data_IF_741574611725
#
_entry.id   IF_741574611725
#
_cell.length_a   1.000
_cell.length_b   1.000
_cell.length_c   1.000
_cell.angle_alpha   90.00
_cell.angle_beta   90.00
_cell.angle_gamma   90.00
#
_symmetry.space_group_name_H-M   'P 1'
#
loop_
_entity.id
_entity.type
_entity.pdbx_description
1 polymer ?
#
# COMPACT_ATOMS: atom_id res chain seq x y z
N UNK A 1 59.32 48.58 -31.14
CA UNK A 1 58.28 48.46 -30.68
C UNK A 1 57.72 46.33 -30.95
N UNK A 2 57.12 46.36 -29.43
CA UNK A 2 56.71 44.89 -29.64
C UNK A 2 55.22 44.94 -29.41
N UNK A 3 54.04 44.67 -30.34
CA UNK A 3 52.46 44.58 -29.99
C UNK A 3 52.50 43.32 -29.47
N UNK A 4 51.70 43.53 -28.20
CA UNK A 4 51.14 42.47 -27.72
C UNK A 4 49.75 41.90 -28.29
N UNK A 5 49.57 40.63 -29.10
CA UNK A 5 48.39 40.22 -29.08
C UNK A 5 47.51 39.60 -28.28
N UNK A 6 46.57 39.98 -27.98
CA UNK A 6 45.53 39.73 -26.69
C UNK A 6 44.81 38.66 -27.49
N UNK A 7 44.60 37.64 -27.25
CA UNK A 7 43.39 36.57 -27.75
C UNK A 7 42.48 36.47 -26.75
N UNK A 8 41.17 37.16 -27.28
CA UNK A 8 40.11 36.66 -26.33
C UNK A 8 39.80 35.88 -26.90
N UNK A 9 39.57 34.82 -25.76
CA UNK A 9 37.92 33.93 -25.68
C UNK A 9 36.79 33.79 -25.56
N UNK A 10 35.92 33.63 -25.91
CA UNK A 10 34.42 33.65 -26.37
C UNK A 10 34.63 32.73 -25.01
N UNK A 11 33.52 33.24 -23.89
CA UNK A 11 32.87 32.27 -23.24
C UNK A 11 31.65 31.58 -23.49
N UNK A 12 32.10 30.32 -23.67
CA UNK A 12 31.47 28.93 -24.08
C UNK A 12 29.88 28.64 -22.74
N UNK A 13 29.16 29.26 -23.25
CA UNK A 13 27.71 28.73 -22.53
C UNK A 13 27.28 27.75 -22.39
N UNK A 14 27.67 26.42 -22.27
CA UNK A 14 27.02 25.49 -21.75
C UNK A 14 25.34 25.38 -21.60
N UNK A 15 24.76 25.64 -22.93
CA UNK A 15 22.95 25.62 -22.12
C UNK A 15 22.94 23.79 -22.01
N UNK A 16 23.15 23.47 -20.70
CA UNK A 16 22.54 22.20 -20.61
C UNK A 16 20.74 22.30 -20.62
N UNK A 17 20.68 21.32 -21.75
CA UNK A 17 18.97 21.10 -21.48
C UNK A 17 18.75 20.62 -20.24
N UNK A 18 17.70 21.31 -19.60
CA UNK A 18 16.94 20.92 -18.57
C UNK A 18 16.13 20.06 -19.16
N UNK A 19 16.32 18.83 -19.36
CA UNK A 19 15.48 17.63 -19.96
C UNK A 19 14.33 16.99 -18.62
N UNK A 20 13.90 18.04 -17.93
CA UNK A 20 13.29 17.95 -16.50
C UNK A 20 11.66 17.12 -17.28
N UNK A 21 11.71 15.88 -17.31
CA UNK A 21 10.22 14.96 -17.95
C UNK A 21 9.49 15.30 -16.87
N UNK A 22 8.27 15.24 -16.96
CA UNK A 22 7.41 16.18 -15.90
C UNK A 22 7.48 15.02 -15.18
N UNK A 23 7.12 14.84 -13.64
CA UNK A 23 6.90 13.57 -12.74
C UNK A 23 5.79 12.90 -13.29
N UNK A 24 6.03 11.68 -13.16
CA UNK A 24 4.54 10.90 -13.68
C UNK A 24 3.50 10.75 -12.81
N UNK A 25 2.58 10.66 -13.00
CA UNK A 25 1.02 10.95 -12.14
C UNK A 25 0.96 10.02 -11.30
N UNK A 26 0.34 9.70 -9.99
CA UNK A 26 0.54 8.54 -9.25
C UNK A 26 -0.70 7.49 -10.13
N UNK A 27 -1.40 7.77 -10.65
CA UNK A 27 -2.19 6.94 -11.65
C UNK A 27 -0.96 6.35 -12.59
N UNK A 28 -0.42 7.04 -13.41
CA UNK A 28 0.74 6.71 -13.84
C UNK A 28 1.90 5.58 -13.45
N UNK A 29 2.32 5.93 -12.33
CA UNK A 29 2.95 5.01 -11.80
C UNK A 29 2.45 3.49 -11.23
N UNK A 30 1.11 3.45 -10.42
CA UNK A 30 0.23 2.37 -9.86
C UNK A 30 -0.02 1.73 -11.59
N UNK A 31 -0.45 1.98 -12.56
CA UNK A 31 -0.41 1.21 -13.65
C UNK A 31 0.83 0.92 -13.87
N UNK A 32 2.28 1.17 -14.06
CA UNK A 32 3.09 0.43 -14.15
C UNK A 32 3.32 -0.53 -13.17
N UNK A 33 2.61 -0.52 -12.09
CA UNK A 33 3.11 -1.31 -11.16
C UNK A 33 2.08 -2.40 -10.89
N UNK A 34 1.00 -1.97 -11.33
CA UNK A 34 0.07 -3.04 -11.57
C UNK A 34 -0.91 -3.10 -12.42
N UNK A 35 -0.47 -3.80 -13.79
CA UNK A 35 -0.72 -3.34 -15.15
C UNK A 35 -1.93 -3.37 -15.66
N UNK A 36 -2.35 -4.77 -15.34
CA UNK A 36 -3.85 -5.19 -15.33
C UNK A 36 -5.02 -4.57 -14.55
N UNK A 37 -4.94 -3.53 -13.87
CA UNK A 37 -5.82 -2.77 -13.00
C UNK A 37 -6.35 -1.69 -13.90
N UNK A 38 -6.24 -1.54 -14.90
CA UNK A 38 -6.61 -1.14 -16.11
C UNK A 38 -8.49 -0.99 -15.72
N UNK A 39 -9.19 -2.01 -15.13
CA UNK A 39 -10.23 -2.73 -15.72
C UNK A 39 -10.32 -3.73 -14.42
N UNK A 40 -11.45 -3.51 -14.01
CA UNK A 40 -12.24 -4.97 -13.21
C UNK A 40 -13.61 -5.22 -14.26
N UNK A 41 -13.69 -5.47 -15.46
CA UNK A 41 -14.76 -6.12 -16.35
C UNK A 41 -14.65 -7.49 -16.48
N UNK A 42 -13.28 -8.15 -16.59
CA UNK A 42 -12.90 -10.20 -15.99
C UNK A 42 -12.99 -10.14 -14.84
N UNK A 43 -12.91 -9.19 -14.20
CA UNK A 43 -12.00 -10.08 -12.44
C UNK A 43 -13.19 -11.33 -12.02
N UNK A 44 -12.62 -11.90 -11.35
CA UNK A 44 -13.21 -13.06 -11.00
C UNK A 44 -14.70 -12.71 -9.79
N UNK A 45 -13.66 -11.56 -9.17
CA UNK A 45 -14.60 -11.29 -7.73
C UNK A 45 -14.95 -9.57 -8.13
N UNK A 46 -16.23 -9.06 -8.77
CA UNK A 46 -16.37 -7.80 -8.96
C UNK A 46 -16.17 -6.70 -7.81
N UNK A 47 -16.69 -7.23 -7.06
CA UNK A 47 -16.87 -6.44 -5.45
C UNK A 47 -15.38 -5.54 -5.09
N UNK A 48 -14.59 -6.92 -4.91
CA UNK A 48 -13.69 -6.54 -4.37
C UNK A 48 -12.41 -6.08 -5.75
N UNK A 49 -12.88 -5.65 -6.86
CA UNK A 49 -11.85 -5.38 -7.77
C UNK A 49 -11.90 -4.09 -7.67
N UNK A 50 -11.03 -3.09 -8.12
CA UNK A 50 -10.61 -1.62 -8.00
C UNK A 50 -9.56 -1.80 -9.49
N UNK A 51 -9.94 -0.22 -10.02
CA UNK A 51 -9.06 0.35 -10.81
C UNK A 51 -7.96 0.76 -10.03
N UNK A 52 -6.35 0.90 -10.84
CA UNK A 52 -5.86 1.67 -10.38
C UNK A 52 -6.37 3.49 -10.13
N UNK A 53 -7.37 3.48 -10.87
CA UNK A 53 -8.00 5.24 -10.34
C UNK A 53 -8.74 5.14 -9.52
N UNK A 54 -9.39 4.34 -8.85
CA UNK A 54 -10.49 3.69 -7.71
C UNK A 54 -9.69 4.04 -6.54
N UNK A 55 -8.04 3.53 -6.77
CA UNK A 55 -7.13 2.79 -5.47
C UNK A 55 -6.31 3.86 -5.38
N UNK A 56 -5.91 4.48 -5.86
CA UNK A 56 -5.07 5.72 -5.89
C UNK A 56 -5.10 7.04 -4.69
N UNK A 57 -6.64 7.48 -4.38
CA UNK A 57 -7.05 8.11 -3.23
C UNK A 57 -6.96 7.36 -1.97
N UNK A 58 -7.21 6.17 -2.10
CA UNK A 58 -7.57 5.26 -0.83
C UNK A 58 -5.61 5.04 -0.37
N UNK A 59 -4.86 4.70 -1.63
CA UNK A 59 -3.67 4.21 -0.99
C UNK A 59 -2.91 5.62 -0.70
N UNK A 60 -2.86 6.78 -1.40
CA UNK A 60 -2.35 8.29 -0.72
C UNK A 60 -2.51 8.21 0.49
N UNK A 61 -4.03 8.15 0.97
CA UNK A 61 -4.57 8.48 1.98
C UNK A 61 -4.21 7.29 2.98
N UNK A 62 -3.54 6.64 2.32
CA UNK A 62 -3.60 5.75 3.60
C UNK A 62 -1.91 5.89 3.85
N UNK A 63 -0.81 6.03 2.28
CA UNK A 63 0.36 6.06 3.03
C UNK A 63 0.60 7.54 3.92
N UNK A 64 0.29 8.69 3.84
CA UNK A 64 -0.08 10.02 4.02
C UNK A 64 -0.20 9.85 5.60
N UNK A 65 -1.20 9.04 5.85
CA UNK A 65 -2.09 9.25 6.74
C UNK A 65 -1.16 8.11 8.23
N UNK A 66 0.30 7.70 7.59
CA UNK A 66 1.04 6.51 8.02
C UNK A 66 2.31 7.27 8.07
N UNK A 67 2.18 8.14 7.62
CA UNK A 67 3.55 9.15 7.57
C UNK A 67 4.80 8.28 6.49
N UNK A 68 4.21 7.69 5.54
CA UNK A 68 5.24 6.71 4.59
C UNK A 68 5.33 7.83 2.90
N UNK A 69 6.65 8.54 3.35
CA UNK A 69 7.23 8.96 1.88
C UNK A 69 8.23 8.76 1.55
N UNK A 70 9.13 7.80 1.69
CA UNK A 70 10.54 7.30 1.46
C UNK A 70 10.30 6.56 -0.01
N UNK A 71 10.86 7.19 -1.38
CA UNK A 71 10.26 6.54 -2.58
C UNK A 71 10.92 4.75 -2.35
N UNK A 72 11.58 4.33 -1.44
CA UNK A 72 11.65 3.03 -1.98
C UNK A 72 10.91 2.15 -1.38
N UNK A 73 10.42 2.73 -0.05
CA UNK A 73 9.26 2.53 0.81
C UNK A 73 7.69 2.58 0.19
N UNK A 74 7.60 3.24 -0.21
CA UNK A 74 6.59 3.37 -1.42
C UNK A 74 6.60 2.35 -2.21
N UNK A 75 7.71 2.05 -2.82
CA UNK A 75 7.40 1.32 -3.62
C UNK A 75 7.66 -0.16 -3.44
N UNK A 76 8.23 -0.53 -2.87
CA UNK A 76 7.78 -1.40 -1.86
C UNK A 76 6.44 -2.40 -1.37
N UNK A 77 5.88 -1.36 -0.88
CA UNK A 77 4.54 -1.37 0.03
C UNK A 77 3.77 -1.44 -1.97
N UNK A 78 3.45 -0.76 -2.85
CA UNK A 78 2.86 -0.91 -3.65
C UNK A 78 3.42 -2.17 -4.43
N UNK A 79 4.16 -2.37 -4.85
CA UNK A 79 4.51 -3.48 -4.96
C UNK A 79 4.08 -5.01 -4.63
N UNK A 80 4.04 -4.73 -3.58
CA UNK A 80 3.47 -6.21 -2.52
C UNK A 80 1.95 -6.03 -2.75
N UNK A 81 1.61 -5.02 -2.45
CA UNK A 81 -0.09 -4.87 -2.31
C UNK A 81 -0.59 -5.47 -3.61
N UNK A 82 -0.02 -4.82 -5.10
CA UNK A 82 0.33 -5.15 -6.07
C UNK A 82 0.29 -6.51 -6.38
N UNK A 83 1.20 -7.30 -6.05
CA UNK A 83 1.17 -8.86 -6.40
C UNK A 83 -0.16 -9.82 -5.37
N UNK A 84 0.29 -9.36 -3.90
CA UNK A 84 -0.98 -10.27 -3.65
C UNK A 84 -2.31 -10.26 -3.96
N UNK A 85 -2.72 -8.95 -3.90
CA UNK A 85 -4.04 -8.56 -4.59
C UNK A 85 -3.96 -8.54 -5.97
N UNK A 86 -3.45 -9.22 -6.70
CA UNK A 86 -3.33 -9.82 -8.78
C UNK A 86 -3.97 -8.98 -9.23
N UNK A 87 -2.61 -7.62 -9.47
CA UNK A 87 -3.23 -6.09 -9.68
C UNK A 87 -4.55 -5.98 -9.51
N UNK A 88 -4.70 -5.27 -7.56
CA UNK A 88 -5.91 -5.13 -7.11
C UNK A 88 -7.41 -5.58 -7.43
N UNK A 89 -6.97 -7.17 -7.87
CA UNK A 89 -8.62 -7.85 -7.68
C UNK A 89 -9.22 -8.38 -6.85
N UNK A 90 -8.23 -8.62 -5.55
CA UNK A 90 -8.49 -9.47 -4.70
C UNK A 90 -8.25 -8.56 -3.48
N UNK A 91 -9.31 -8.72 -2.48
CA UNK A 91 -9.53 -7.87 -0.90
C UNK A 91 -9.15 -8.65 -0.16
N UNK A 92 -9.25 -10.44 -0.50
CA UNK A 92 -9.19 -11.31 1.03
C UNK A 92 -8.48 -12.81 -0.32
N UNK A 93 -8.38 -13.40 0.46
CA UNK A 93 -8.07 -15.53 0.05
C UNK A 93 -9.07 -15.61 -0.80
N UNK A 94 -9.20 -16.48 -1.96
CA UNK A 94 -10.25 -17.21 -2.28
C UNK A 94 -9.71 -18.53 -2.28
N UNK A 95 -8.14 -18.88 -2.85
CA UNK A 95 -7.69 -20.28 -3.39
C UNK A 95 -6.49 -20.62 -2.66
N UNK A 96 -6.40 -21.34 -1.73
CA UNK A 96 -7.05 -22.15 -0.92
C UNK A 96 -7.98 -22.29 0.07
N UNK A 97 -8.22 -20.71 0.05
CA UNK A 97 -9.33 -20.05 0.84
C UNK A 97 -8.30 -20.08 2.60
N UNK A 98 -7.98 -19.10 3.18
CA UNK A 98 -8.21 -18.99 4.49
C UNK A 98 -8.83 -18.06 5.42
N UNK A 99 -9.40 -18.65 6.41
CA UNK A 99 -10.31 -17.69 7.10
C UNK A 99 -9.81 -16.65 7.92
N UNK A 100 -10.56 -14.93 7.40
CA UNK A 100 -9.98 -14.18 8.05
C UNK A 100 -8.41 -13.39 7.11
N UNK A 101 -7.87 -14.12 6.05
CA UNK A 101 -6.74 -13.56 5.21
C UNK A 101 -7.17 -12.60 4.04
N UNK A 102 -6.74 -11.62 4.18
CA UNK A 102 -7.06 -10.72 3.27
C UNK A 102 -6.46 -9.48 3.83
N UNK A 103 -6.96 -7.73 2.84
CA UNK A 103 -6.84 -6.23 3.24
C UNK A 103 -5.65 -6.54 1.97
N UNK A 104 -5.55 -6.78 0.93
CA UNK A 104 -4.96 -6.56 -0.57
C UNK A 104 -3.61 -6.84 -0.28
N UNK A 105 -2.68 -7.10 0.92
CA UNK A 105 -1.25 -7.64 0.97
C UNK A 105 -1.52 -9.12 1.54
N UNK A 106 -2.68 -9.82 1.23
CA UNK A 106 -3.13 -10.99 1.82
C UNK A 106 -2.16 -11.88 3.09
N UNK A 107 -2.53 -10.36 4.01
CA UNK A 107 -2.01 -10.71 5.46
C UNK A 107 -2.73 -11.74 6.14
N UNK A 108 -2.34 -12.15 7.46
CA UNK A 108 -2.74 -13.70 8.00
C UNK A 108 -3.79 -12.87 9.33
N UNK A 109 -4.51 -13.72 9.72
CA UNK A 109 -5.98 -13.21 10.62
C UNK A 109 -4.82 -12.33 11.48
N UNK A 110 -4.18 -12.82 12.21
CA UNK A 110 -3.69 -12.17 13.67
C UNK A 110 -2.76 -10.59 13.33
N UNK A 111 -2.56 -10.53 11.56
CA UNK A 111 -2.62 -8.80 11.52
C UNK A 111 -3.44 -8.07 11.19
N UNK A 112 -5.04 -8.84 11.09
CA UNK A 112 -6.23 -8.12 10.74
C UNK A 112 -6.39 -8.12 12.03
N UNK A 113 -6.52 -8.77 12.73
CA UNK A 113 -6.63 -8.26 14.06
C UNK A 113 -6.36 -6.98 14.80
N UNK A 114 -4.72 -7.27 14.61
CA UNK A 114 -3.84 -6.03 15.18
C UNK A 114 -4.17 -5.01 14.45
N UNK A 115 -4.68 -4.62 13.30
CA UNK A 115 -4.75 -3.54 12.61
C UNK A 115 -6.39 -3.36 12.53
N UNK A 116 -7.51 -3.70 12.81
CA UNK A 116 -8.53 -3.43 13.21
C UNK A 116 -8.73 -2.92 14.62
N UNK A 117 -7.79 -3.23 15.47
CA UNK A 117 -7.27 -2.62 17.37
C UNK A 117 -7.20 -1.40 17.24
N UNK A 118 -5.78 -0.93 16.07
CA UNK A 118 -4.98 0.54 15.90
C UNK A 118 -6.52 1.20 15.48
N UNK A 119 -7.22 0.99 14.57
CA UNK A 119 -8.26 1.95 14.07
C UNK A 119 -9.23 2.39 15.09
N UNK A 120 -9.44 4.07 15.14
CA UNK A 120 -10.71 4.43 15.96
C UNK A 120 -12.24 3.84 15.37
N UNK A 121 -12.20 3.87 14.11
CA UNK A 121 -13.43 3.07 13.24
C UNK A 121 -14.18 1.76 13.86
N UNK A 122 -13.04 1.21 14.11
CA UNK A 122 -13.40 -0.60 13.86
C UNK A 122 -12.50 -1.00 15.26
N UNK A 123 -11.58 -0.63 16.23
CA UNK A 123 -11.10 -0.96 17.45
C UNK A 123 -12.47 -1.71 18.09
N UNK A 124 -13.49 -0.97 18.81
CA UNK A 124 -14.19 -1.50 19.77
C UNK A 124 -15.32 -2.99 19.23
N UNK A 125 -15.42 -2.92 17.61
CA UNK A 125 -15.63 -4.06 17.30
C UNK A 125 -15.11 -4.83 17.22
N UNK A 126 -13.82 -5.24 17.31
CA UNK A 126 -13.14 -5.81 16.72
C UNK A 126 -12.24 -6.45 18.17
N UNK A 127 -12.34 -5.38 19.30
CA UNK A 127 -12.18 -5.78 20.76
C UNK A 127 -13.36 -6.68 21.39
N UNK A 128 -14.62 -6.71 20.66
CA UNK A 128 -16.13 -7.00 20.65
C UNK A 128 -15.62 -8.90 20.48
N UNK A 129 -15.31 -8.71 19.36
CA UNK A 129 -15.08 -10.10 18.37
C UNK A 129 -13.73 -11.01 19.02
N UNK A 130 -12.77 -9.83 19.30
CA UNK A 130 -12.06 -11.06 20.08
C UNK A 130 -12.17 -11.41 21.59
N UNK A 131 -12.50 -10.40 22.12
CA UNK A 131 -13.24 -11.14 23.40
C UNK A 131 -11.79 -10.77 24.46
N UNK A 132 -10.96 -10.17 24.36
CA UNK A 132 -9.52 -10.62 24.87
C UNK A 132 -8.64 -11.76 24.37
N UNK A 133 -8.83 -12.73 23.41
CA UNK A 133 -8.16 -13.61 22.82
C UNK A 133 -7.79 -13.46 21.37
N UNK A 134 -6.55 -13.88 21.28
CA UNK A 134 -5.66 -13.86 20.26
C UNK A 134 -6.28 -14.29 19.22
N UNK A 135 -5.95 -14.08 17.69
CA UNK A 135 -6.21 -14.38 16.66
C UNK A 135 -6.13 -16.07 16.07
N UNK A 136 -5.64 -16.74 17.01
CA UNK A 136 -5.07 -18.55 16.70
C UNK A 136 -6.42 -19.02 17.52
N UNK A 137 -7.09 -18.23 18.64
CA UNK A 137 -8.27 -18.81 19.49
C UNK A 137 -9.44 -18.35 19.20
N UNK A 138 -9.76 -17.70 17.66
CA UNK A 138 -10.82 -16.99 17.08
C UNK A 138 -11.10 -18.28 16.29
N UNK A 139 -12.60 -18.90 16.52
CA UNK A 139 -13.20 -19.25 15.54
C UNK A 139 -12.98 -19.01 13.68
N UNK A 140 -13.29 -19.41 13.02
CA UNK A 140 -13.11 -19.43 11.54
C UNK A 140 -13.71 -18.22 11.55
N UNK A 141 -15.26 -17.86 11.37
CA UNK A 141 -16.19 -17.15 11.47
C UNK A 141 -15.76 -15.93 12.26
N UNK A 142 -15.14 -16.01 13.22
CA UNK A 142 -14.69 -14.65 14.10
C UNK A 142 -13.43 -13.50 12.98
N UNK A 143 -12.48 -14.72 12.36
CA UNK A 143 -11.54 -14.17 11.94
C UNK A 143 -11.90 -13.38 10.84
N UNK A 144 -13.29 -14.18 9.85
CA UNK A 144 -13.41 -13.26 9.16
C UNK A 144 -14.37 -12.18 9.10
N UNK A 145 -15.22 -12.28 10.29
CA UNK A 145 -15.62 -10.84 10.78
C UNK A 145 -15.02 -9.68 11.77
N UNK A 146 -13.31 -10.12 12.26
CA UNK A 146 -12.34 -9.18 11.96
C UNK A 146 -11.88 -8.26 10.52
N UNK A 147 -11.90 -9.10 9.72
CA UNK A 147 -11.67 -9.04 7.86
C UNK A 147 -12.48 -8.23 7.43
N UNK A 148 -13.72 -8.35 7.76
CA UNK A 148 -15.20 -7.69 7.47
C UNK A 148 -15.11 -5.82 7.80
N UNK A 149 -14.47 -6.00 9.12
CA UNK A 149 -14.81 -4.77 9.49
C UNK A 149 -12.90 -3.56 8.62
N UNK A 150 -12.22 -4.35 8.06
CA UNK A 150 -11.04 -3.37 7.36
C UNK A 150 -10.48 -3.55 5.95
N UNK A 151 -11.60 -4.92 5.28
CA UNK A 151 -11.13 -5.37 3.94
C UNK A 151 -12.11 -4.19 3.23
N UNK A 152 -13.20 -3.68 3.16
CA UNK A 152 -13.49 -2.30 2.55
C UNK A 152 -12.25 -1.26 2.25
N UNK A 153 -12.99 0.10 1.45
CA UNK A 153 -11.84 0.74 0.90
C UNK A 153 -11.88 1.90 1.95
N UNK A 154 -12.14 1.55 3.19
CA UNK A 154 -12.07 3.28 3.66
C UNK A 154 -10.75 2.37 4.75
N UNK A 155 -10.20 0.83 4.77
CA UNK A 155 -9.04 0.94 5.60
C UNK A 155 -8.59 -0.10 4.94
N UNK A 156 -8.99 -1.02 3.79
CA UNK A 156 -8.56 -2.01 3.34
C UNK A 156 -7.08 -1.81 2.37
N UNK A 157 -6.74 -0.68 2.09
CA UNK A 157 -5.88 -0.28 1.51
C UNK A 157 -4.77 0.37 1.96
N UNK A 158 -4.72 -0.01 3.65
CA UNK A 158 -3.94 0.50 4.51
C UNK A 158 -3.65 -1.00 5.24
N UNK A 159 -4.30 -2.31 4.93
CA UNK A 159 -4.37 -3.31 5.46
C UNK A 159 -2.14 -3.49 5.96
N UNK A 160 -1.70 -3.25 4.95
CA UNK A 160 -0.12 -3.29 5.21
C UNK A 160 0.56 -3.03 6.86
N UNK A 161 -0.46 -2.03 7.67
CA UNK A 161 -0.20 -1.71 8.34
C UNK A 161 -0.33 -2.94 9.87
N UNK A 162 -0.96 -3.88 9.29
CA UNK A 162 -1.10 -5.01 10.39
C UNK A 162 -0.08 -5.94 10.52
N UNK A 163 1.25 -5.78 9.25
CA UNK A 163 2.01 -6.73 8.91
C UNK A 163 3.18 -5.99 9.76
N UNK A 164 3.14 -4.13 9.57
CA UNK A 164 4.39 -3.68 10.63
C UNK A 164 4.09 -3.64 11.93
N UNK A 165 2.80 -3.45 12.57
CA UNK A 165 2.57 -3.12 13.87
C UNK A 165 2.88 -4.36 14.91
N UNK A 166 2.72 -5.48 13.87
CA UNK A 166 3.13 -7.08 14.69
C UNK A 166 4.40 -7.05 14.34
N UNK A 167 4.97 -7.02 13.18
CA UNK A 167 6.76 -7.63 12.58
C UNK A 167 7.44 -6.46 13.44
N UNK A 168 7.02 -5.11 13.68
CA UNK A 168 8.03 -4.15 13.48
C UNK A 168 7.48 -3.48 15.51
N UNK A 169 6.51 -3.65 15.99
CA UNK A 169 6.24 -3.53 17.17
C UNK A 169 6.90 -4.22 18.00
N UNK A 170 6.86 -5.41 17.90
CA UNK A 170 7.85 -6.40 18.38
C UNK A 170 9.35 -6.12 18.89
N UNK A 171 9.71 -5.04 17.93
CA UNK A 171 11.43 -4.83 17.72
C UNK A 171 11.43 -3.32 19.00
N UNK A 172 10.04 -2.74 19.71
CA UNK A 172 10.45 -1.37 20.82
C UNK A 172 9.56 -1.83 21.50
N UNK A 173 9.15 -2.95 21.83
CA UNK A 173 8.98 -3.53 23.45
C UNK A 173 10.45 -3.40 23.80
N UNK A 174 10.61 -2.45 24.88
CA UNK A 174 12.03 -2.86 25.95
C UNK A 174 11.45 -3.84 26.81
N UNK A 175 12.30 -4.50 27.61
CA UNK A 175 12.18 -5.84 28.50
C UNK A 175 11.55 -5.23 29.72
#
# INVERSE_FOLDING_TARGET
>A
MQLTNLLALPPLLLALPTLAAPLPTALAQLLSIAPTSTTCASAPFPLECRTAEQAAPFLISAMAANSVYAPPELAALLALIAFESGDFKYSHTHFPGRPGQGTRNMQMPGFNLAYALSLPGTKDAAAKIAAGRQADALSDAEKDRVLALVEGDEFGWGGWRGFIIVSVGSMCIPP
#
